data_IF_423460303991
#
_entry.id   IF_423460303991
#
_cell.length_a   1.000
_cell.length_b   1.000
_cell.length_c   1.000
_cell.angle_alpha   90.00
_cell.angle_beta   90.00
_cell.angle_gamma   90.00
#
_symmetry.space_group_name_H-M   'P 1'
#
loop_
_entity.id
_entity.type
_entity.pdbx_description
1 polymer ?
#
# COMPACT_ATOMS: atom_id res chain seq x y z
N UNK A 1 15.70 11.40 67.20
CA UNK A 1 15.38 10.65 66.36
C UNK A 1 14.99 11.25 64.45
N UNK A 2 16.04 11.22 64.16
CA UNK A 2 15.68 11.95 62.57
C UNK A 2 15.65 10.86 61.62
N UNK A 3 14.23 10.90 61.21
CA UNK A 3 13.76 9.44 60.09
C UNK A 3 14.71 9.60 58.85
N UNK A 4 14.95 9.14 58.25
CA UNK A 4 15.64 8.90 56.91
C UNK A 4 14.63 8.92 56.12
N UNK A 5 13.74 8.70 54.96
CA UNK A 5 13.52 8.28 53.81
C UNK A 5 14.22 7.85 53.01
N UNK A 6 13.86 6.81 52.82
CA UNK A 6 14.96 6.49 51.48
C UNK A 6 14.06 5.88 50.45
N UNK A 7 13.90 6.94 49.53
CA UNK A 7 13.13 7.00 48.20
C UNK A 7 13.99 5.98 47.44
N UNK A 8 13.34 4.71 46.79
CA UNK A 8 13.46 4.06 46.19
C UNK A 8 13.30 4.61 44.79
N UNK A 9 13.78 5.11 43.67
CA UNK A 9 13.52 4.91 42.36
C UNK A 9 13.72 3.90 41.52
N UNK A 10 12.55 3.34 41.02
CA UNK A 10 12.77 2.07 40.09
C UNK A 10 13.11 2.71 39.46
N UNK A 11 14.29 1.79 38.79
CA UNK A 11 14.59 2.35 37.15
C UNK A 11 13.70 0.74 36.60
N UNK A 12 12.22 1.57 35.80
CA UNK A 12 12.18 0.92 35.41
C UNK A 12 12.66 0.53 33.66
N UNK A 13 13.65 -0.02 33.37
CA UNK A 13 14.57 -0.07 32.22
C UNK A 13 13.34 -0.87 31.26
N UNK A 14 12.89 0.10 30.14
CA UNK A 14 12.62 -0.16 28.87
C UNK A 14 13.29 -0.91 28.09
N UNK A 15 13.28 -2.29 27.76
CA UNK A 15 14.03 -3.00 26.86
C UNK A 15 13.25 -2.46 25.85
N UNK A 16 13.97 -1.92 25.09
CA UNK A 16 13.43 -1.41 23.57
C UNK A 16 13.55 -2.73 22.96
N UNK A 17 12.46 -3.74 22.88
CA UNK A 17 12.35 -4.90 21.85
C UNK A 17 12.77 -4.23 20.51
N UNK A 18 13.62 -4.10 19.64
CA UNK A 18 13.46 -3.90 18.20
C UNK A 18 12.72 -5.35 17.80
N UNK A 19 11.33 -4.62 17.40
CA UNK A 19 10.53 -5.52 16.81
C UNK A 19 11.11 -5.53 15.65
N UNK A 20 12.19 -6.64 14.72
CA UNK A 20 12.27 -6.65 13.61
C UNK A 20 11.35 -6.67 12.25
N UNK A 21 10.70 -5.63 12.30
CA UNK A 21 9.41 -4.95 11.53
C UNK A 21 9.93 -5.22 9.78
N UNK A 22 8.69 -6.24 9.64
CA UNK A 22 8.46 -6.39 7.99
C UNK A 22 7.90 -5.69 7.41
N UNK A 23 7.35 -3.89 7.29
CA UNK A 23 7.34 -3.02 7.06
C UNK A 23 8.36 -2.23 6.71
N UNK A 24 8.91 -2.01 5.81
CA UNK A 24 10.22 -1.60 4.89
C UNK A 24 9.83 0.00 4.10
N UNK A 25 10.49 0.77 4.70
CA UNK A 25 10.15 2.34 4.41
C UNK A 25 11.15 2.14 2.72
N UNK A 26 10.15 2.38 2.11
CA UNK A 26 10.64 2.65 0.32
C UNK A 26 10.31 4.00 -0.01
N UNK A 27 11.08 4.48 -1.24
CA UNK A 27 10.91 5.88 -1.72
C UNK A 27 9.50 5.57 -2.69
N UNK A 28 8.65 7.00 -2.08
CA UNK A 28 7.36 7.45 -2.63
C UNK A 28 7.86 8.24 -4.21
N UNK A 29 8.93 8.95 -4.16
CA UNK A 29 9.60 10.08 -4.94
C UNK A 29 8.52 11.18 -4.47
N UNK A 30 8.24 11.20 -3.62
CA UNK A 30 7.56 12.48 -3.33
C UNK A 30 8.11 13.05 -2.11
N UNK A 31 8.23 14.20 -1.97
CA UNK A 31 8.60 15.91 -0.88
C UNK A 31 7.54 16.11 -0.02
N UNK A 32 8.07 16.87 1.00
CA UNK A 32 7.54 17.34 1.91
C UNK A 32 6.43 18.32 1.17
N UNK A 33 5.12 18.45 2.15
CA UNK A 33 4.04 19.15 1.71
C UNK A 33 3.14 18.24 0.61
N UNK A 34 3.22 16.98 0.60
CA UNK A 34 2.12 16.23 0.14
C UNK A 34 1.56 14.94 1.58
N UNK A 35 0.83 14.43 0.56
CA UNK A 35 0.32 13.62 1.75
C UNK A 35 -0.91 12.35 0.69
N UNK A 36 0.07 11.28 0.72
CA UNK A 36 -0.50 9.74 -0.20
C UNK A 36 -2.19 9.32 0.68
N UNK A 37 -3.24 9.63 -0.03
CA UNK A 37 -4.36 9.01 0.57
C UNK A 37 -4.78 7.50 0.15
N UNK A 38 -4.13 7.09 -0.56
CA UNK A 38 -4.22 5.56 -1.12
C UNK A 38 -3.42 5.09 -2.41
N UNK A 39 -3.83 3.30 -2.03
CA UNK A 39 -2.99 2.58 -3.34
C UNK A 39 -4.31 2.14 -4.40
N UNK A 40 -3.70 1.84 -5.34
CA UNK A 40 -4.98 0.85 -6.98
C UNK A 40 -3.82 -0.26 -6.65
N UNK A 41 -4.38 -0.95 -7.25
CA UNK A 41 -4.20 -2.33 -7.60
C UNK A 41 -4.25 -3.18 -8.37
N UNK A 42 -3.44 -3.10 -9.79
CA UNK A 42 -4.09 -3.87 -10.83
C UNK A 42 -3.65 -5.45 -11.08
N UNK A 43 -2.66 -5.79 -11.97
CA UNK A 43 -1.78 -7.07 -12.29
C UNK A 43 -0.84 -7.41 -11.18
N UNK A 44 -0.02 -8.14 -11.01
CA UNK A 44 1.12 -8.82 -10.08
C UNK A 44 1.79 -7.41 -9.60
N UNK A 45 2.43 -6.72 -10.79
CA UNK A 45 3.33 -5.63 -10.19
C UNK A 45 2.65 -4.24 -10.37
N UNK A 46 1.86 -4.37 -11.07
CA UNK A 46 1.09 -2.92 -11.34
C UNK A 46 0.23 -2.51 -9.50
N UNK A 47 0.95 -0.94 -9.82
CA UNK A 47 0.54 -0.24 -8.31
C UNK A 47 0.51 1.15 -8.67
N UNK A 48 -0.65 1.76 -8.52
CA UNK A 48 -0.78 3.51 -8.54
C UNK A 48 -1.17 3.90 -6.78
N UNK A 49 -0.38 5.12 -6.72
CA UNK A 49 -0.15 5.86 -5.96
C UNK A 49 -0.87 7.20 -5.75
N UNK A 50 -1.93 7.09 -5.72
CA UNK A 50 -2.17 8.93 -5.66
C UNK A 50 -2.69 9.81 -3.98
N UNK A 51 -2.73 10.88 -4.85
CA UNK A 51 -2.77 11.78 -3.52
C UNK A 51 -2.78 13.10 -3.95
N UNK A 52 -2.68 14.19 -2.74
CA UNK A 52 -2.36 15.79 -3.51
C UNK A 52 -1.31 16.34 -2.32
N UNK A 53 -1.12 17.91 -2.64
CA UNK A 53 -0.60 18.76 -1.59
C UNK A 53 -1.25 18.48 -0.30
N UNK A 54 -0.95 19.29 0.67
CA UNK A 54 -1.75 19.58 2.27
C UNK A 54 -3.04 20.16 2.15
N UNK A 55 -3.16 21.23 0.82
CA UNK A 55 -4.48 22.31 0.47
C UNK A 55 -5.46 21.11 -0.04
N UNK A 56 -5.10 20.21 -0.58
CA UNK A 56 -5.48 19.42 -1.84
C UNK A 56 -5.94 20.31 -2.98
N UNK A 57 -5.44 21.16 -3.46
CA UNK A 57 -5.00 21.75 -4.61
C UNK A 57 -4.98 20.96 -6.00
N UNK A 58 -3.64 20.43 -5.33
CA UNK A 58 -3.03 19.74 -6.70
C UNK A 58 -2.78 18.74 -6.14
N UNK A 59 -3.02 17.86 -7.30
CA UNK A 59 -3.21 16.16 -6.86
C UNK A 59 -1.93 15.49 -7.97
N UNK A 60 -1.87 14.21 -7.10
CA UNK A 60 -0.60 13.33 -8.26
C UNK A 60 -1.91 11.97 -8.22
N UNK A 61 -0.59 10.92 -9.26
CA UNK A 61 -1.45 9.88 -9.53
C UNK A 61 0.31 9.15 -10.29
N UNK A 62 0.76 8.69 -9.49
CA UNK A 62 2.01 7.71 -9.73
C UNK A 62 1.58 6.11 -9.57
N UNK A 63 2.61 5.65 -11.23
CA UNK A 63 2.06 4.49 -11.63
C UNK A 63 3.76 3.48 -11.49
N UNK A 64 3.92 2.42 -10.86
CA UNK A 64 4.57 1.57 -11.00
C UNK A 64 4.19 0.12 -11.42
N UNK A 65 5.59 -0.64 -12.43
CA UNK A 65 5.27 -1.81 -12.69
C UNK A 65 6.09 -2.98 -11.95
N UNK A 66 6.60 -2.38 -10.84
CA UNK A 66 7.84 -3.23 -9.93
C UNK A 66 7.07 -3.87 -8.64
N UNK A 67 5.83 -3.72 -8.37
CA UNK A 67 5.08 -3.72 -7.33
C UNK A 67 5.23 -2.64 -6.07
N UNK A 68 5.58 -1.48 -6.73
CA UNK A 68 6.48 -0.25 -5.75
C UNK A 68 7.00 -0.12 -4.94
N UNK A 69 8.49 -0.66 -6.21
CA UNK A 69 9.68 -0.02 -5.84
C UNK A 69 9.99 1.31 -6.27
N UNK A 70 9.46 1.37 -7.09
CA UNK A 70 9.74 2.67 -8.17
C UNK A 70 8.31 2.96 -8.80
N UNK A 71 8.67 4.67 -9.14
CA UNK A 71 7.13 5.09 -9.29
C UNK A 71 7.25 6.85 -10.21
N UNK A 72 6.52 6.37 -11.34
CA UNK A 72 6.93 7.29 -12.35
C UNK A 72 5.30 8.05 -12.84
N UNK A 73 5.55 9.66 -12.79
CA UNK A 73 4.37 10.08 -12.56
C UNK A 73 2.98 10.06 -13.76
N UNK A 74 2.02 9.61 -13.49
CA UNK A 74 0.93 9.79 -14.22
C UNK A 74 -0.10 10.76 -15.01
N UNK A 75 -0.43 11.06 -16.08
CA UNK A 75 -1.17 12.25 -16.06
C UNK A 75 -2.88 11.52 -16.56
N UNK A 76 -3.55 12.71 -15.78
CA UNK A 76 -4.97 12.32 -15.57
C UNK A 76 -5.70 13.75 -16.01
N UNK A 77 -6.95 13.47 -15.91
CA UNK A 77 -7.52 15.12 -16.91
C UNK A 77 -8.02 15.88 -15.86
N UNK A 78 -7.46 15.87 -15.24
CA UNK A 78 -7.31 17.01 -13.88
C UNK A 78 -6.02 17.52 -13.04
N UNK A 79 -5.92 18.42 -12.37
CA UNK A 79 -4.94 18.69 -11.57
C UNK A 79 -5.41 18.84 -9.91
N UNK A 80 -6.58 18.71 -9.61
CA UNK A 80 -6.85 18.35 -8.33
C UNK A 80 -6.50 17.12 -7.60
N UNK A 81 -6.66 17.72 -6.31
CA UNK A 81 -5.77 16.35 -5.36
C UNK A 81 -6.82 15.44 -6.06
N UNK A 82 -6.15 13.80 -5.73
CA UNK A 82 -7.11 12.69 -6.05
C UNK A 82 -7.45 12.22 -4.54
N UNK A 83 -8.33 11.77 -4.06
CA UNK A 83 -8.95 11.66 -2.63
C UNK A 83 -9.54 10.47 -2.66
N UNK A 84 -10.00 9.47 -3.34
CA UNK A 84 -10.52 8.09 -3.48
C UNK A 84 -9.95 7.37 -4.81
N UNK A 85 -10.25 6.10 -4.81
CA UNK A 85 -10.11 5.38 -6.26
C UNK A 85 -10.20 4.30 -6.17
N UNK A 86 -10.42 3.06 -6.90
CA UNK A 86 -11.05 1.72 -7.28
C UNK A 86 -10.72 1.23 -8.51
N UNK A 87 -10.17 -0.27 -8.19
CA UNK A 87 -9.73 -1.23 -9.18
C UNK A 87 -11.00 -2.12 -9.52
N UNK A 88 -11.60 -2.23 -10.34
CA UNK A 88 -12.80 -3.01 -11.06
C UNK A 88 -12.02 -4.52 -10.99
N UNK A 89 -11.04 -4.42 -11.51
CA UNK A 89 -9.70 -5.51 -13.04
C UNK A 89 -8.58 -5.24 -12.95
N UNK A 90 -7.74 -5.83 -13.65
CA UNK A 90 -6.47 -5.17 -14.09
C UNK A 90 -6.29 -3.80 -15.27
N UNK A 91 -7.31 -3.86 -15.53
CA UNK A 91 -7.54 -2.55 -17.08
C UNK A 91 -8.37 -1.58 -16.52
N UNK A 92 -9.51 -1.72 -15.60
CA UNK A 92 -10.39 -0.91 -15.17
C UNK A 92 -10.56 -0.42 -13.79
N UNK A 93 -10.55 1.18 -13.55
CA UNK A 93 -11.37 1.72 -12.28
C UNK A 93 -11.06 3.20 -12.72
N UNK A 94 -11.42 3.74 -11.35
CA UNK A 94 -12.07 5.10 -11.22
C UNK A 94 -11.08 5.47 -10.37
N UNK A 95 -10.91 6.95 -10.41
CA UNK A 95 -10.49 7.93 -9.38
C UNK A 95 -11.41 8.98 -9.46
N UNK A 96 -11.76 9.89 -8.05
CA UNK A 96 -12.07 10.67 -7.30
C UNK A 96 -11.75 11.69 -7.03
N UNK A 97 -11.80 13.16 -6.96
CA UNK A 97 -11.18 14.55 -7.19
C UNK A 97 -11.59 15.52 -6.37
N UNK A 98 -10.78 16.27 -5.42
CA UNK A 98 -11.38 17.53 -4.57
C UNK A 98 -12.68 18.52 -5.58
N UNK A 99 -12.01 18.38 -6.17
CA UNK A 99 -12.92 19.14 -7.64
C UNK A 99 -14.19 18.37 -8.25
N UNK A 100 -14.85 17.17 -7.37
CA UNK A 100 -16.25 16.96 -7.81
C UNK A 100 -16.24 15.99 -9.34
N UNK A 101 -14.66 15.50 -10.01
CA UNK A 101 -14.34 14.58 -11.05
C UNK A 101 -14.50 13.43 -10.69
N UNK A 102 -15.05 12.66 -11.50
CA UNK A 102 -14.79 10.89 -11.57
C UNK A 102 -13.89 10.81 -12.70
N UNK A 103 -13.06 10.24 -12.52
CA UNK A 103 -12.11 9.59 -13.95
C UNK A 103 -12.06 8.50 -14.07
N UNK A 104 -12.14 7.65 -14.96
CA UNK A 104 -12.20 6.39 -15.25
C UNK A 104 -10.85 5.82 -16.36
N UNK A 105 -10.20 4.55 -15.73
CA UNK A 105 -9.29 3.96 -17.21
C UNK A 105 -10.33 2.87 -17.65
N UNK A 106 -9.81 2.47 -18.60
CA UNK A 106 -9.96 1.13 -19.18
C UNK A 106 -9.10 -0.09 -19.74
N UNK A 107 -8.12 0.97 -19.30
CA UNK A 107 -6.65 0.66 -20.17
C UNK A 107 -5.49 0.48 -19.48
N UNK A 108 -5.41 0.09 -18.22
CA UNK A 108 -4.73 -0.05 -16.73
C UNK A 108 -3.88 1.17 -16.87
N UNK A 109 -4.83 2.48 -16.86
CA UNK A 109 -3.85 3.37 -16.56
C UNK A 109 -3.48 4.14 -17.46
N UNK A 110 -3.44 3.49 -18.97
CA UNK A 110 -2.58 3.65 -20.32
C UNK A 110 -3.19 5.22 -20.37
N UNK A 111 -4.94 5.42 -20.38
CA UNK A 111 -5.51 6.95 -20.34
C UNK A 111 -6.37 6.81 -19.10
N UNK A 112 -6.74 8.24 -18.90
CA UNK A 112 -7.39 8.34 -18.07
C UNK A 112 -8.68 9.58 -18.33
N UNK A 113 -10.00 8.80 -18.49
CA UNK A 113 -10.57 10.18 -19.09
C UNK A 113 -12.07 10.73 -17.95
N UNK A 114 -12.21 11.68 -17.92
CA UNK A 114 -13.11 12.52 -17.21
C UNK A 114 -14.58 11.68 -17.86
N UNK A 115 -14.90 11.80 -16.28
CA UNK A 115 -16.74 11.28 -16.56
C UNK A 115 -17.43 12.45 -15.91
N UNK A 116 -18.75 12.46 -16.35
CA UNK A 116 -19.74 13.42 -15.83
C UNK A 116 -20.42 13.20 -14.25
N UNK A 117 -20.03 14.10 -13.53
CA UNK A 117 -20.58 13.42 -11.97
C UNK A 117 -22.05 14.42 -11.87
N UNK A 118 -21.78 15.05 -12.30
CA UNK A 118 -23.26 16.29 -11.83
C UNK A 118 -23.23 17.24 -10.49
N UNK A 119 -21.97 16.95 -10.10
CA UNK A 119 -21.85 18.06 -9.32
C UNK A 119 -20.09 18.79 -9.30
N UNK A 120 -19.98 19.75 -8.48
CA UNK A 120 -18.66 20.29 -8.24
C UNK A 120 -18.43 20.34 -7.00
N UNK A 121 -19.07 19.22 -5.71
CA UNK A 121 -18.47 19.17 -4.87
C UNK A 121 -17.83 18.50 -4.31
N UNK A 122 -16.60 18.02 -3.43
CA UNK A 122 -15.17 17.50 -2.97
C UNK A 122 -16.17 16.09 -3.30
N UNK A 123 -15.52 15.33 -3.51
CA UNK A 123 -15.31 13.66 -3.77
C UNK A 123 -14.63 13.04 -3.11
N UNK A 124 -14.38 12.03 -1.99
CA UNK A 124 -13.95 11.37 -0.99
C UNK A 124 -13.46 10.17 -1.13
N UNK A 125 -14.25 9.16 -1.71
CA UNK A 125 -14.22 8.17 -1.54
C UNK A 125 -15.02 7.46 -2.77
N UNK A 126 -14.33 6.25 -3.24
CA UNK A 126 -15.15 5.61 -5.30
C UNK A 126 -15.05 3.93 -4.34
N UNK A 127 -16.08 3.30 -4.33
CA UNK A 127 -16.43 1.92 -4.31
C UNK A 127 -17.17 1.46 -5.40
N UNK A 128 -17.34 -0.31 -5.90
CA UNK A 128 -18.05 -0.72 -6.93
C UNK A 128 -18.14 -2.15 -6.16
N UNK A 129 -19.52 -2.79 -6.30
CA UNK A 129 -19.84 -4.11 -5.79
C UNK A 129 -19.61 -4.56 -7.08
N UNK A 130 -19.55 -4.42 -7.81
CA UNK A 130 -19.30 -4.90 -9.41
C UNK A 130 -18.92 -4.70 -10.29
N UNK A 131 -18.63 -4.26 -11.60
CA UNK A 131 -17.77 -3.79 -12.95
C UNK A 131 -18.96 -2.61 -13.32
N UNK A 132 -19.74 -2.56 -12.90
CA UNK A 132 -21.41 -2.12 -13.34
C UNK A 132 -21.75 -0.99 -12.26
N UNK A 133 -22.33 -1.71 -11.27
CA UNK A 133 -22.51 -1.38 -9.92
C UNK A 133 -21.43 -0.37 -8.58
N UNK A 134 -21.87 0.65 -8.92
CA UNK A 134 -20.38 1.42 -8.04
C UNK A 134 -21.10 3.08 -7.22
N UNK A 135 -20.55 3.11 -6.34
CA UNK A 135 -20.99 4.37 -5.31
C UNK A 135 -19.84 5.34 -5.15
N UNK A 136 -19.96 6.56 -4.85
CA UNK A 136 -19.19 8.02 -4.98
C UNK A 136 -19.74 8.23 -3.57
N UNK A 137 -18.59 9.07 -2.46
CA UNK A 137 -19.37 9.66 -1.24
C UNK A 137 -17.98 10.91 -1.69
N UNK A 138 -19.35 12.18 -0.83
CA UNK A 138 -18.69 13.07 -1.34
C UNK A 138 -19.05 14.10 0.52
N UNK A 139 -18.47 15.45 -0.03
CA UNK A 139 -18.92 17.08 0.82
C UNK A 139 -20.69 16.75 0.75
N UNK A 140 -21.09 17.39 1.97
CA UNK A 140 -22.17 17.74 2.20
C UNK A 140 -23.48 17.05 1.73
N UNK A 141 -23.17 15.55 2.23
CA UNK A 141 -23.80 14.57 2.29
C UNK A 141 -24.25 13.39 0.83
N UNK A 142 -23.63 14.05 -0.59
CA UNK A 142 -23.15 13.44 -1.59
C UNK A 142 -23.30 12.20 -1.33
N UNK A 143 -23.91 11.31 -2.60
CA UNK A 143 -23.55 9.69 -2.41
C UNK A 143 -24.23 9.50 -3.99
N UNK A 144 -23.49 9.08 -4.74
CA UNK A 144 -23.67 9.27 -6.13
C UNK A 144 -23.75 7.57 -6.72
N UNK A 145 -25.03 7.11 -7.36
CA UNK A 145 -24.49 5.59 -7.97
C UNK A 145 -24.24 5.82 -9.58
N UNK A 146 -24.07 4.70 -9.64
CA UNK A 146 -23.56 4.24 -11.13
C UNK A 146 -24.38 2.59 -11.07
N UNK A 147 -24.77 2.26 -12.05
CA UNK A 147 -25.33 1.23 -12.71
C UNK A 147 -24.60 0.63 -13.66
N UNK A 148 -24.17 1.40 -14.83
CA UNK A 148 -23.82 1.36 -16.03
C UNK A 148 -22.42 1.74 -16.21
N UNK A 149 -21.20 0.84 -15.09
CA UNK A 149 -20.15 1.22 -14.84
C UNK A 149 -19.41 2.90 -14.70
N UNK A 150 -20.29 3.81 -14.58
CA UNK A 150 -19.89 4.96 -14.31
C UNK A 150 -20.06 6.26 -15.51
N UNK A 151 -20.94 5.78 -17.04
CA UNK A 151 -21.58 5.92 -17.76
C UNK A 151 -22.75 7.33 -17.22
N UNK A 152 -23.36 6.92 -16.58
CA UNK A 152 -23.79 7.91 -15.55
C UNK A 152 -24.16 7.72 -13.98
N UNK A 153 -24.00 8.62 -13.59
CA UNK A 153 -24.30 8.93 -12.26
C UNK A 153 -25.39 9.58 -11.48
N UNK A 154 -25.98 9.04 -10.34
CA UNK A 154 -27.19 9.62 -10.17
C UNK A 154 -27.00 9.89 -8.98
N UNK A 155 -27.17 11.07 -8.21
CA UNK A 155 -27.28 11.31 -6.83
C UNK A 155 -28.29 10.42 -5.82
N UNK A 156 -28.12 10.18 -4.85
CA UNK A 156 -28.90 9.71 -3.90
C UNK A 156 -29.01 10.50 -2.49
N UNK A 157 -30.21 10.03 -1.94
CA UNK A 157 -30.44 11.34 -1.20
C UNK A 157 -29.96 10.56 0.60
N UNK A 158 -28.82 11.43 0.80
CA UNK A 158 -28.30 10.83 2.03
C UNK A 158 -29.29 10.90 3.75
N UNK A 159 -29.18 10.48 4.91
CA UNK A 159 -29.63 11.09 5.41
C UNK A 159 -29.93 12.35 6.55
N UNK A 160 -28.40 12.78 6.39
CA UNK A 160 -27.69 13.86 6.99
C UNK A 160 -26.89 14.93 5.97
N UNK A 161 -27.00 16.00 5.87
CA UNK A 161 -25.40 16.57 4.84
C UNK A 161 -24.17 16.62 5.78
N UNK A 162 -23.69 15.77 5.93
CA UNK A 162 -22.20 15.92 6.34
C UNK A 162 -21.24 15.46 5.25
N UNK A 163 -19.90 15.29 5.63
CA UNK A 163 -18.97 14.80 4.62
C UNK A 163 -19.30 13.34 5.20
N UNK A 164 -19.07 12.84 3.90
CA UNK A 164 -19.47 11.22 3.63
C UNK A 164 -17.58 10.67 3.52
N UNK A 165 -16.95 10.10 4.09
CA UNK A 165 -15.36 10.09 3.71
C UNK A 165 -15.05 8.74 3.35
N UNK A 166 -15.98 7.97 3.58
CA UNK A 166 -15.87 6.60 3.10
C UNK A 166 -17.52 5.97 2.57
N UNK A 167 -16.95 4.86 1.42
CA UNK A 167 -17.87 4.28 1.41
C UNK A 167 -17.58 2.65 0.84
N UNK A 168 -18.50 2.01 1.25
CA UNK A 168 -17.85 0.46 1.12
C UNK A 168 -19.41 -0.66 1.11
N UNK A 169 -19.34 -1.27 -0.52
CA UNK A 169 -20.47 -2.01 -1.23
C UNK A 169 -19.88 -3.32 -0.76
N UNK A 170 -20.93 -4.13 0.05
CA UNK A 170 -20.82 -5.48 0.61
C UNK A 170 -21.84 -6.12 -0.87
N UNK A 171 -22.75 -5.19 -1.34
CA UNK A 171 -23.19 -5.91 -2.53
C UNK A 171 -23.51 -4.68 -3.34
N UNK A 172 -24.60 -5.18 -4.44
CA UNK A 172 -25.07 -4.28 -5.08
C UNK A 172 -26.57 -3.52 -4.58
N UNK A 173 -26.83 -4.20 -3.27
CA UNK A 173 -28.06 -4.00 -2.23
C UNK A 173 -27.74 -3.43 -1.22
N UNK A 174 -25.91 -3.87 -0.53
CA UNK A 174 -25.74 -3.30 0.88
C UNK A 174 -24.56 -2.54 0.72
N UNK A 175 -24.57 -1.32 1.55
CA UNK A 175 -23.57 -0.52 1.21
C UNK A 175 -23.70 -0.28 2.55
N UNK A 176 -22.33 0.76 2.84
CA UNK A 176 -22.80 1.27 4.09
C UNK A 176 -21.43 2.48 4.13
N UNK A 177 -21.46 3.83 4.78
CA UNK A 177 -20.99 5.08 4.59
C UNK A 177 -20.27 5.42 5.65
N UNK A 178 -19.47 6.03 6.05
CA UNK A 178 -18.75 6.94 7.23
C UNK A 178 -18.50 8.23 7.00
N UNK A 179 -18.12 8.88 7.15
CA UNK A 179 -17.67 10.05 7.95
C UNK A 179 -17.89 11.10 8.84
N UNK A 180 -17.82 12.17 9.12
CA UNK A 180 -17.78 13.13 9.92
C UNK A 180 -18.76 13.09 10.79
N UNK A 181 -18.74 13.52 12.43
CA UNK A 181 -19.25 13.35 13.77
C UNK A 181 -20.09 11.68 14.04
N UNK A 182 -19.49 10.67 14.41
CA UNK A 182 -19.88 9.45 13.90
C UNK A 182 -20.69 9.17 12.77
N UNK A 183 -21.50 9.69 12.28
CA UNK A 183 -22.60 9.03 11.10
C UNK A 183 -21.93 7.91 10.09
N UNK A 184 -22.60 7.02 10.87
CA UNK A 184 -22.81 5.73 9.99
C UNK A 184 -24.28 5.45 9.40
N UNK A 185 -24.29 5.46 7.39
CA UNK A 185 -25.39 4.97 7.25
C UNK A 185 -25.53 3.53 6.28
N UNK A 186 -26.54 3.05 5.96
CA UNK A 186 -26.66 2.24 5.67
C UNK A 186 -27.66 1.74 4.75
N UNK A 187 -27.68 1.56 3.67
CA UNK A 187 -28.81 0.90 2.73
C UNK A 187 -28.67 -0.57 2.14
N UNK A 188 -29.75 -1.48 2.21
CA UNK A 188 -29.96 -2.94 1.89
C UNK A 188 -31.08 -3.19 0.89
N UNK A 189 -30.57 -1.82 -0.44
CA UNK A 189 -31.62 -2.14 -1.50
C UNK A 189 -30.66 -0.69 -2.59
N UNK A 190 -29.58 -0.79 -2.42
CA UNK A 190 -28.82 -0.18 -3.50
C UNK A 190 -28.88 0.98 -3.58
N UNK A 191 -29.02 1.63 -2.60
CA UNK A 191 -29.46 3.21 -1.88
C UNK A 191 -30.25 3.86 -2.51
N UNK A 192 -31.96 2.95 -2.73
CA UNK A 192 -33.24 3.18 -2.80
C UNK A 192 -33.46 4.38 -1.75
N UNK A 193 -32.92 3.71 -0.67
CA UNK A 193 -33.39 4.32 0.76
C UNK A 193 -31.79 4.27 1.63
N UNK A 194 -31.37 5.14 1.97
CA UNK A 194 -30.23 5.21 3.08
C UNK A 194 -30.85 5.49 5.16
N UNK A 195 -30.55 4.45 5.80
CA UNK A 195 -30.25 4.76 7.32
C UNK A 195 -29.63 4.71 7.86
N UNK A 196 -29.82 5.84 8.84
CA UNK A 196 -28.49 6.45 9.89
C UNK A 196 -28.31 5.09 10.64
N UNK A 197 -27.13 4.52 10.94
CA UNK A 197 -27.40 3.36 12.10
C UNK A 197 -27.47 4.12 13.28
N UNK A 198 -27.63 3.63 14.54
CA UNK A 198 -27.27 4.05 16.28
C UNK A 198 -26.30 5.00 16.49
N UNK A 199 -25.83 6.20 16.97
CA UNK A 199 -25.09 6.85 17.13
C UNK A 199 -23.84 6.36 18.29
N UNK A 200 -22.66 5.98 18.22
CA UNK A 200 -21.87 5.47 19.23
C UNK A 200 -20.84 5.95 19.56
N UNK A 201 -20.48 7.36 18.90
CA UNK A 201 -19.50 7.85 18.86
C UNK A 201 -19.69 9.59 17.99
N UNK A 202 -18.82 10.61 18.70
CA UNK A 202 -18.96 12.23 17.95
C UNK A 202 -17.67 12.01 17.07
N UNK A 203 -16.50 11.01 17.56
CA UNK A 203 -15.83 11.73 16.39
C UNK A 203 -15.58 11.12 14.55
N UNK A 204 -14.76 12.06 14.13
CA UNK A 204 -14.64 11.47 12.70
C UNK A 204 -14.03 10.37 12.46
N UNK A 205 -15.08 9.92 11.42
CA UNK A 205 -14.59 8.46 11.00
C UNK A 205 -13.65 8.13 10.02
N UNK A 206 -12.77 7.93 9.62
CA UNK A 206 -11.97 8.10 8.39
C UNK A 206 -11.87 6.63 7.87
N UNK A 207 -11.85 5.40 8.62
CA UNK A 207 -12.06 4.04 7.33
C UNK A 207 -13.13 3.49 8.24
N UNK A 208 -13.78 2.35 7.06
CA UNK A 208 -14.73 1.64 7.20
C UNK A 208 -14.23 0.75 6.33
N UNK A 209 -14.62 -0.88 7.04
CA UNK A 209 -14.57 -1.80 6.28
C UNK A 209 -15.32 -3.17 6.72
N UNK A 210 -16.07 -3.33 5.81
CA UNK A 210 -16.98 -4.89 6.72
C UNK A 210 -16.60 -5.88 5.63
N UNK A 211 -16.88 -7.27 6.69
CA UNK A 211 -16.03 -8.27 5.89
C UNK A 211 -17.31 -9.04 5.55
N UNK A 212 -18.45 -8.96 6.19
CA UNK A 212 -19.68 -9.45 5.79
C UNK A 212 -21.00 -8.85 6.39
N UNK A 213 -21.70 -9.01 6.31
CA UNK A 213 -23.01 -7.99 6.55
C UNK A 213 -23.56 -7.53 7.97
N UNK A 214 -22.70 -8.15 8.68
CA UNK A 214 -23.10 -8.48 10.53
C UNK A 214 -21.60 -7.91 11.04
N UNK A 215 -20.11 -8.28 10.62
CA UNK A 215 -18.82 -7.75 11.13
C UNK A 215 -18.43 -6.94 10.64
N UNK A 216 -18.15 -5.55 11.16
CA UNK A 216 -17.14 -4.30 10.46
C UNK A 216 -16.54 -3.91 11.13
N UNK A 217 -15.66 -2.76 10.84
CA UNK A 217 -15.29 -1.80 11.87
C UNK A 217 -14.80 -0.50 11.50
N UNK A 218 -14.98 0.51 12.09
CA UNK A 218 -14.48 1.53 11.81
C UNK A 218 -13.84 2.38 12.62
N UNK A 219 -12.63 3.26 11.85
CA UNK A 219 -11.53 3.97 12.83
C UNK A 219 -11.99 5.24 12.65
N UNK A 220 -11.02 5.81 13.58
CA UNK A 220 -11.57 7.68 13.73
C UNK A 220 -9.82 8.15 14.63
N UNK A 221 -10.18 9.24 15.21
CA UNK A 221 -9.65 9.89 15.95
C UNK A 221 -10.28 10.36 17.30
N UNK A 222 -10.32 9.33 18.46
CA UNK A 222 -9.07 8.77 18.97
C UNK A 222 -9.40 7.31 18.87
N UNK A 223 -10.31 6.53 18.25
CA UNK A 223 -10.90 5.50 18.81
C UNK A 223 -11.03 4.17 17.14
N UNK A 224 -11.04 3.18 17.25
CA UNK A 224 -11.79 2.34 16.74
C UNK A 224 -12.69 1.73 17.12
N UNK A 225 -13.65 0.56 16.26
CA UNK A 225 -15.04 0.38 16.70
C UNK A 225 -15.34 -0.97 16.03
N UNK A 226 -15.57 -1.62 16.68
CA UNK A 226 -16.82 -3.07 15.68
C UNK A 226 -17.83 -3.49 16.19
N UNK A 227 -18.57 -3.77 14.85
CA UNK A 227 -19.87 -4.35 15.21
C UNK A 227 -19.75 -5.68 14.83
N UNK A 228 -20.73 -6.50 15.49
CA UNK A 228 -20.74 -8.34 15.30
C UNK A 228 -22.42 -8.02 14.98
N UNK A 229 -23.22 -7.03 14.55
CA UNK A 229 -24.73 -6.96 14.31
C UNK A 229 -25.00 -5.79 12.81
N UNK A 230 -24.14 -5.80 12.33
CA UNK A 230 -24.24 -5.03 11.16
C UNK A 230 -24.71 -3.50 11.26
N UNK A 231 -23.56 -2.95 12.46
CA UNK A 231 -23.78 -1.14 12.79
C UNK A 231 -24.86 -0.93 13.64
N UNK A 232 -25.49 -1.96 14.07
CA UNK A 232 -26.53 -1.88 15.55
C UNK A 232 -25.94 -1.11 17.10
N UNK A 233 -25.05 -1.93 17.24
CA UNK A 233 -23.83 -1.96 17.99
C UNK A 233 -22.70 -1.69 18.09
N UNK A 234 -21.73 -1.00 18.03
CA UNK A 234 -20.45 -0.61 17.93
C UNK A 234 -19.43 -0.90 19.50
N UNK A 235 -18.79 -1.67 19.64
CA UNK A 235 -17.88 -1.61 20.81
C UNK A 235 -16.57 -1.34 20.48
N UNK A 236 -15.97 -0.40 21.10
CA UNK A 236 -14.98 0.39 21.47
C UNK A 236 -13.45 -0.83 21.77
N UNK A 237 -12.34 -0.63 21.02
CA UNK A 237 -11.28 -1.71 20.69
C UNK A 237 -10.43 -0.29 21.56
N UNK A 238 -9.15 -1.62 21.89
CA UNK A 238 -8.32 -0.91 22.87
C UNK A 238 -6.55 -1.20 21.70
N UNK A 239 -6.66 -0.33 21.19
CA UNK A 239 -5.42 -0.08 19.92
C UNK A 239 -4.09 1.44 20.41
N UNK A 240 -3.15 0.83 20.27
CA UNK A 240 -1.90 1.28 20.73
C UNK A 240 -1.34 2.76 19.61
N UNK A 241 -2.86 3.38 19.24
CA UNK A 241 -2.57 4.68 18.58
C UNK A 241 -3.68 5.54 19.29
N UNK A 242 -3.25 6.94 18.46
CA UNK A 242 -4.35 7.97 18.91
C UNK A 242 -4.86 8.52 17.76
N UNK A 243 -4.58 8.42 16.75
CA UNK A 243 -5.44 8.65 15.24
C UNK A 243 -5.06 7.73 14.34
N UNK A 244 -6.09 7.23 13.52
CA UNK A 244 -5.94 6.17 13.02
C UNK A 244 -6.76 6.67 11.58
N UNK A 245 -6.55 6.54 10.54
CA UNK A 245 -6.76 7.50 9.15
C UNK A 245 -6.59 6.02 7.83
N UNK A 246 -6.11 4.92 8.39
CA UNK A 246 -6.12 3.82 7.25
C UNK A 246 -6.50 2.29 8.55
N UNK A 247 -7.18 1.27 7.64
CA UNK A 247 -7.45 0.38 8.01
C UNK A 247 -7.79 -0.56 6.93
N UNK A 248 -7.42 -1.68 7.37
CA UNK A 248 -7.86 -2.71 6.13
C UNK A 248 -8.22 -4.31 6.79
N UNK A 249 -9.39 -5.02 7.01
CA UNK A 249 -9.82 -5.96 7.45
C UNK A 249 -9.89 -7.33 6.24
N UNK A 250 -8.81 -8.43 6.27
CA UNK A 250 -9.03 -9.25 5.22
C UNK A 250 -10.51 -10.71 5.40
N UNK A 251 -10.55 -10.97 6.99
CA UNK A 251 -11.47 -11.64 7.42
C UNK A 251 -12.02 -11.14 8.44
N UNK A 252 -12.65 -11.66 9.62
CA UNK A 252 -13.46 -11.48 11.25
C UNK A 252 -12.15 -11.31 12.38
N UNK A 253 -11.11 -11.96 11.42
CA UNK A 253 -10.07 -11.76 12.75
C UNK A 253 -8.52 -10.95 12.12
N UNK A 254 -8.65 -11.32 10.99
CA UNK A 254 -7.13 -10.56 10.57
C UNK A 254 -7.45 -8.79 9.94
N UNK A 255 -6.82 -8.24 10.56
CA UNK A 255 -7.12 -7.19 9.96
C UNK A 255 -5.34 -6.06 10.64
N UNK A 256 -5.45 -4.95 9.93
CA UNK A 256 -4.85 -3.55 9.81
C UNK A 256 -5.12 -2.46 9.96
N UNK A 257 -4.44 -1.52 11.18
CA UNK A 257 -4.75 -0.42 11.31
C UNK A 257 -3.65 0.32 11.09
N UNK A 258 -3.82 1.79 10.55
CA UNK A 258 -2.57 2.69 10.83
C UNK A 258 -2.89 4.44 10.98
N UNK A 259 -1.67 5.01 11.16
CA UNK A 259 -2.06 6.12 12.23
C UNK A 259 -0.98 6.68 12.77
N UNK A 260 -1.35 7.83 13.72
CA UNK A 260 -0.23 8.19 14.16
C UNK A 260 -0.20 7.94 15.86
N UNK A 261 0.95 8.23 16.09
CA UNK A 261 0.76 8.52 18.12
C UNK A 261 1.26 10.20 17.95
N UNK A 262 0.26 10.92 18.72
CA UNK A 262 0.55 12.59 18.63
C UNK A 262 1.76 13.16 19.20
N UNK A 263 2.47 13.56 18.71
CA UNK A 263 3.82 14.60 18.86
C UNK A 263 5.11 13.13 18.52
N UNK A 264 4.67 12.12 18.18
CA UNK A 264 5.45 10.91 18.42
C UNK A 264 6.05 10.11 17.07
N UNK A 265 5.19 9.15 16.75
CA UNK A 265 5.71 8.44 15.26
C UNK A 265 4.37 8.14 14.84
N UNK A 266 4.44 7.57 13.22
CA UNK A 266 3.52 7.12 12.60
C UNK A 266 3.52 5.58 13.25
N UNK A 267 2.23 4.66 13.32
CA UNK A 267 2.24 3.38 13.59
C UNK A 267 1.46 2.69 12.77
N UNK A 268 2.03 1.52 12.79
CA UNK A 268 0.91 0.23 12.12
C UNK A 268 0.68 -0.97 13.31
N UNK A 269 -0.34 -1.58 13.38
CA UNK A 269 -1.09 -2.07 13.99
C UNK A 269 -1.63 -3.62 13.36
N UNK A 270 -1.08 -4.59 13.60
CA UNK A 270 -2.13 -6.31 13.60
C UNK A 270 -2.84 -6.36 14.24
N UNK A 271 -4.12 -7.22 13.90
CA UNK A 271 -5.10 -8.01 14.70
C UNK A 271 -5.07 -9.16 14.31
N UNK A 272 -5.33 -10.41 14.83
CA UNK A 272 -5.46 -11.65 14.43
C UNK A 272 -6.86 -12.06 15.30
N UNK A 273 -7.12 -11.24 16.05
CA UNK A 273 -8.44 -12.00 16.83
C UNK A 273 -9.58 -11.13 16.46
N UNK A 274 -9.69 -9.94 15.47
CA UNK A 274 -10.60 -9.55 15.06
C UNK A 274 -10.90 -7.46 15.74
N UNK A 275 -9.69 -7.33 16.42
CA UNK A 275 -9.39 -6.32 16.98
C UNK A 275 -9.31 -6.03 19.18
N UNK A 276 -9.36 -7.37 19.26
CA UNK A 276 -9.96 -7.79 20.91
C UNK A 276 -8.39 -7.70 21.12
N UNK A 277 -7.19 -7.82 20.00
CA UNK A 277 -5.58 -7.31 20.82
C UNK A 277 -5.16 -7.07 19.35
N UNK A 278 -4.17 -6.09 19.21
CA UNK A 278 -3.53 -5.14 18.55
C UNK A 278 -1.60 -5.46 18.88
N UNK A 279 -1.23 -5.66 17.80
CA UNK A 279 0.46 -5.48 17.76
C UNK A 279 0.77 -4.44 17.40
N UNK A 280 1.59 -3.88 17.82
CA UNK A 280 2.45 -2.25 16.52
C UNK A 280 3.63 -3.29 16.29
N UNK A 281 3.14 -3.20 14.44
CA UNK A 281 4.23 -3.80 13.49
C UNK A 281 5.34 -2.93 13.16
N UNK A 282 4.98 -1.45 13.40
CA UNK A 282 5.95 -0.58 12.52
C UNK A 282 5.22 0.75 13.49
N UNK A 283 6.73 1.36 13.68
CA UNK A 283 6.52 2.79 14.11
C UNK A 283 7.87 3.56 13.35
N UNK A 284 7.36 4.49 12.79
CA UNK A 284 8.32 5.71 11.63
C UNK A 284 7.96 7.27 12.21
N UNK A 285 8.93 7.85 11.52
CA UNK A 285 8.48 9.61 11.94
C UNK A 285 7.65 10.21 11.75
N UNK A 286 7.23 9.42 10.39
CA UNK A 286 6.03 10.34 9.86
C UNK A 286 4.64 9.54 9.78
N UNK A 287 4.00 9.82 9.84
CA UNK A 287 2.57 9.74 9.83
C UNK A 287 1.97 9.05 9.02
N UNK A 288 1.32 7.88 9.35
CA UNK A 288 0.47 7.09 7.99
C UNK A 288 -1.18 7.73 7.71
N UNK A 289 -1.31 8.31 6.39
CA UNK A 289 -2.86 8.48 6.45
C UNK A 289 -3.41 7.50 5.09
N UNK A 290 -2.83 6.14 4.89
CA UNK A 290 -3.37 4.99 4.31
C UNK A 290 -3.24 3.93 4.27
N UNK A 291 -3.58 2.44 4.46
CA UNK A 291 -3.24 1.45 4.29
C UNK A 291 -3.94 0.83 3.76
N UNK A 292 -3.35 0.15 2.46
CA UNK A 292 -4.12 -1.05 1.41
C UNK A 292 -3.17 -2.53 1.39
N UNK A 293 -4.04 -3.53 1.38
CA UNK A 293 -3.77 -4.59 1.28
C UNK A 293 -4.24 -4.89 0.18
N UNK A 294 -3.13 -5.62 -1.04
CA UNK A 294 -3.37 -6.36 -1.68
C UNK A 294 -4.05 -7.67 -2.02
N UNK A 295 -3.61 -9.00 -0.74
CA UNK A 295 -3.40 -9.94 0.06
C UNK A 295 -3.14 -9.88 1.17
N UNK A 296 -3.12 -11.14 2.14
CA UNK A 296 -2.81 -11.42 3.04
C UNK A 296 -1.27 -10.66 3.45
N UNK A 297 -0.59 -10.87 2.60
CA UNK A 297 0.73 -10.85 2.77
C UNK A 297 1.13 -9.97 2.14
N UNK A 298 1.08 -8.63 1.26
CA UNK A 298 1.12 -7.94 0.40
C UNK A 298 0.57 -6.37 0.59
N UNK A 299 1.00 -5.68 1.57
CA UNK A 299 0.76 -4.69 1.91
C UNK A 299 1.20 -3.41 2.11
N UNK A 300 0.36 -1.81 1.80
CA UNK A 300 1.06 -0.73 1.55
C UNK A 300 0.56 0.05 2.29
N UNK A 301 0.95 1.11 2.78
CA UNK A 301 1.36 2.50 4.04
C UNK A 301 1.78 3.33 3.46
N UNK A 302 1.00 4.36 3.50
CA UNK A 302 1.54 5.82 3.25
C UNK A 302 0.78 7.13 4.08
N UNK A 303 1.71 8.10 3.83
CA UNK A 303 0.89 9.53 4.65
C UNK A 303 1.59 11.03 3.85
N UNK A 304 1.89 11.02 4.90
CA UNK A 304 2.49 12.89 5.32
C UNK A 304 3.57 12.97 4.78
N UNK A 305 3.96 13.80 3.98
CA UNK A 305 5.88 14.16 3.61
C UNK A 305 6.28 13.34 2.44
N UNK A 306 5.63 12.46 2.08
CA UNK A 306 6.19 11.11 1.29
C UNK A 306 6.39 9.89 2.09
N UNK A 307 6.17 9.63 2.63
CA UNK A 307 6.06 8.63 4.22
C UNK A 307 5.21 7.55 3.07
N UNK A 308 5.98 6.28 3.06
CA UNK A 308 5.89 5.03 2.43
C UNK A 308 6.61 3.79 2.65
N UNK A 309 5.81 2.65 3.21
CA UNK A 309 6.08 1.65 3.67
C UNK A 309 5.58 0.07 3.21
N UNK A 310 6.13 -1.09 2.65
CA UNK A 310 5.53 -1.85 2.10
C UNK A 310 6.13 -2.96 2.72
N UNK A 311 4.90 -3.95 3.41
CA UNK A 311 5.12 -5.79 3.52
C UNK A 311 5.41 -6.53 2.40
N UNK A 312 5.81 -7.52 2.68
CA UNK A 312 5.43 -8.50 1.80
C UNK A 312 5.29 -10.19 2.53
N UNK A 313 4.97 -9.96 3.86
CA UNK A 313 4.79 -11.26 4.62
C UNK A 313 3.52 -10.72 5.30
N UNK A 314 2.88 -9.91 5.57
CA UNK A 314 1.68 -9.13 6.41
C UNK A 314 2.31 -8.59 7.43
N UNK A 315 3.37 -7.90 7.18
CA UNK A 315 3.90 -7.39 8.84
C UNK A 315 4.34 -8.14 9.87
N UNK A 316 4.23 -9.23 9.61
CA UNK A 316 4.94 -10.06 10.58
C UNK A 316 6.19 -10.24 10.78
N UNK A 317 6.64 -10.64 12.42
CA UNK A 317 8.10 -10.78 12.58
C UNK A 317 8.65 -11.79 11.78
N UNK A 318 10.27 -11.51 11.03
CA UNK A 318 10.66 -13.23 10.72
C UNK A 318 10.75 -13.77 11.48
N UNK A 319 10.33 -15.16 11.03
CA UNK A 319 10.62 -16.05 11.86
C UNK A 319 12.28 -16.65 11.46
N UNK A 320 13.06 -17.73 12.17
CA UNK A 320 13.99 -18.17 11.63
C UNK A 320 13.46 -19.12 10.35
N UNK A 321 12.42 -19.62 9.85
CA UNK A 321 11.77 -19.86 9.12
C UNK A 321 11.55 -19.36 7.63
N UNK A 322 11.04 -18.11 7.73
CA UNK A 322 11.21 -17.09 6.53
C UNK A 322 12.51 -16.61 5.91
N UNK A 323 12.14 -16.67 4.03
CA UNK A 323 13.39 -16.44 3.61
C UNK A 323 13.33 -14.82 4.13
N UNK A 324 15.28 -14.34 3.46
CA UNK A 324 15.34 -13.33 4.25
C UNK A 324 14.12 -11.96 3.08
N UNK A 325 13.84 -11.00 3.52
CA UNK A 325 13.56 -9.77 2.69
C UNK A 325 14.40 -9.62 1.70
N UNK A 326 13.32 -9.74 0.18
CA UNK A 326 14.22 -9.66 -1.19
C UNK A 326 14.13 -10.72 -1.43
N UNK A 327 14.34 -11.85 -0.95
CA UNK A 327 14.62 -13.34 -1.62
C UNK A 327 13.83 -13.05 -2.86
N UNK A 328 14.55 -13.15 -3.92
CA UNK A 328 13.78 -12.87 -5.89
C UNK A 328 13.06 -14.67 -5.81
N UNK A 329 11.78 -14.43 -6.53
CA UNK A 329 11.06 -15.64 -6.45
C UNK A 329 11.66 -16.62 -7.36
N UNK A 330 12.62 -16.06 -8.36
CA UNK A 330 13.16 -17.03 -9.60
C UNK A 330 14.72 -16.34 -9.32
N UNK A 331 14.78 -17.38 -10.58
CA UNK A 331 16.80 -17.06 -10.28
C UNK A 331 16.81 -16.66 -11.78
N UNK A 332 17.59 -15.35 -11.65
CA UNK A 332 17.57 -14.74 -13.31
C UNK A 332 19.30 -14.24 -13.08
N UNK A 333 19.91 -13.84 -14.24
CA UNK A 333 20.81 -12.86 -14.81
C UNK A 333 20.09 -11.58 -14.90
N UNK A 334 20.63 -10.45 -14.35
CA UNK A 334 19.32 -9.19 -14.39
C UNK A 334 20.57 -8.48 -15.42
N UNK A 335 21.87 -8.66 -15.44
CA UNK A 335 22.82 -7.97 -16.76
C UNK A 335 23.67 -7.30 -16.22
N UNK A 336 24.71 -6.70 -16.72
CA UNK A 336 25.56 -5.65 -16.43
C UNK A 336 25.49 -4.50 -16.93
N UNK A 337 26.00 -3.62 -15.89
CA UNK A 337 25.85 -2.23 -16.35
C UNK A 337 27.02 -1.28 -15.30
N UNK A 338 28.25 -0.77 -16.10
CA UNK A 338 27.65 -0.16 -17.52
C UNK A 338 27.86 -1.35 -18.64
N UNK A 339 27.19 -1.07 -19.74
CA UNK A 339 27.79 -2.02 -20.76
C UNK A 339 27.54 -1.39 -22.07
N UNK A 340 28.59 -1.27 -23.09
CA UNK A 340 29.71 -1.14 -23.13
C UNK A 340 30.51 -0.69 -21.59
N UNK A 341 31.41 -1.75 -21.22
CA UNK A 341 32.14 -0.99 -20.05
C UNK A 341 33.62 -0.71 -20.02
N UNK A 342 34.27 -0.25 -19.38
CA UNK A 342 35.77 0.30 -18.99
C UNK A 342 36.24 0.61 -17.79
N UNK A 343 37.12 -0.10 -17.34
CA UNK A 343 37.42 -1.84 -17.44
C UNK A 343 36.92 -2.34 -16.60
N UNK A 344 35.55 -1.55 -15.68
CA UNK A 344 34.51 -2.43 -14.75
C UNK A 344 33.28 -2.13 -14.97
N UNK A 345 32.22 -3.51 -14.78
CA UNK A 345 31.43 -3.44 -14.49
C UNK A 345 30.65 -4.30 -13.43
N UNK A 346 29.46 -3.87 -13.40
CA UNK A 346 28.77 -4.77 -11.97
C UNK A 346 27.80 -5.83 -13.02
N UNK A 347 27.89 -6.78 -12.58
CA UNK A 347 27.01 -8.23 -12.66
C UNK A 347 26.00 -8.48 -11.24
N UNK A 348 24.50 -8.19 -11.99
CA UNK A 348 23.41 -8.42 -11.56
C UNK A 348 22.94 -9.71 -11.42
N UNK A 349 22.39 -10.73 -10.60
CA UNK A 349 21.62 -11.55 -10.22
C UNK A 349 20.95 -11.72 -9.57
N UNK A 350 20.21 -12.66 -9.24
CA UNK A 350 18.72 -13.16 -8.28
C UNK A 350 19.19 -14.34 -8.02
N UNK A 351 19.20 -14.81 -7.14
CA UNK A 351 19.19 -16.32 -6.06
C UNK A 351 17.57 -16.75 -5.36
N UNK A 352 16.47 -17.34 -5.81
CA UNK A 352 15.61 -17.10 -5.07
C UNK A 352 16.17 -18.83 -4.07
N UNK A 353 17.10 -19.38 -3.44
CA UNK A 353 17.12 -20.01 -2.46
C UNK A 353 18.85 -20.03 -2.10
N UNK A 354 19.76 -20.40 -1.04
CA UNK A 354 20.94 -20.33 -0.68
C UNK A 354 21.55 -21.39 -1.73
N UNK A 355 22.55 -20.87 -2.13
CA UNK A 355 23.52 -22.12 -2.91
C UNK A 355 25.05 -21.66 -3.49
N UNK A 356 25.25 -22.50 -4.15
CA UNK A 356 27.19 -22.63 -4.75
C UNK A 356 26.51 -21.43 -6.46
N UNK A 357 26.96 -20.35 -5.95
CA UNK A 357 27.25 -19.88 -7.65
C UNK A 357 28.28 -20.05 -8.32
N UNK A 358 28.41 -20.51 -9.52
CA UNK A 358 29.87 -19.94 -10.66
C UNK A 358 29.31 -19.04 -11.82
N UNK A 359 30.28 -18.03 -11.39
CA UNK A 359 30.20 -17.24 -12.57
C UNK A 359 31.51 -17.62 -13.72
N UNK A 360 31.57 -17.41 -14.92
CA UNK A 360 32.17 -17.73 -16.19
C UNK A 360 32.07 -16.94 -17.64
N UNK A 361 33.25 -16.27 -17.82
CA UNK A 361 33.31 -15.68 -18.79
C UNK A 361 34.01 -16.21 -20.16
N UNK A 362 33.47 -15.96 -21.03
CA UNK A 362 34.13 -16.70 -22.49
C UNK A 362 33.92 -15.40 -23.22
N UNK A 363 35.06 -16.01 -24.18
CA UNK A 363 35.08 -15.16 -25.63
C UNK A 363 34.14 -15.78 -26.55
N UNK A 364 34.44 -14.88 -27.61
CA UNK A 364 33.36 -15.54 -29.16
C UNK A 364 32.92 -16.53 -29.14
N UNK A 365 34.29 -17.22 -29.11
CA UNK A 365 34.63 -18.50 -29.62
C UNK A 365 34.51 -19.60 -28.83
N UNK A 366 33.85 -18.93 -27.76
CA UNK A 366 33.35 -19.94 -26.35
C UNK A 366 34.26 -20.56 -25.12
N UNK A 367 34.86 -19.83 -25.78
CA UNK A 367 36.41 -20.40 -24.54
C UNK A 367 36.61 -19.35 -23.48
N UNK A 368 36.29 -20.40 -22.64
CA UNK A 368 36.67 -19.86 -20.78
C UNK A 368 37.75 -19.00 -20.73
N UNK A 369 37.74 -17.69 -20.42
CA UNK A 369 38.57 -16.84 -20.11
C UNK A 369 38.84 -16.30 -18.76
N UNK A 370 37.76 -17.04 -17.73
CA UNK A 370 37.86 -16.14 -16.19
C UNK A 370 36.25 -16.94 -15.88
N UNK A 371 36.61 -17.21 -14.25
CA UNK A 371 35.81 -17.78 -13.55
C UNK A 371 35.70 -16.86 -12.45
N UNK A 372 34.90 -15.86 -12.25
CA UNK A 372 35.29 -14.32 -11.23
C UNK A 372 34.80 -14.76 -10.26
N UNK A 373 34.06 -16.17 -9.74
CA UNK A 373 33.09 -16.53 -8.81
C UNK A 373 32.83 -17.96 -8.85
N UNK A 374 33.43 -18.55 -7.62
CA UNK A 374 32.68 -20.07 -7.23
C UNK A 374 32.86 -19.58 -5.90
N UNK A 375 31.75 -19.93 -5.69
CA UNK A 375 31.57 -19.79 -3.86
C UNK A 375 30.09 -19.94 -3.49
N UNK A 376 29.83 -19.93 -2.51
CA UNK A 376 28.11 -19.91 -1.60
C UNK A 376 27.85 -18.28 -1.63
N UNK A 377 26.54 -18.38 -1.50
CA UNK A 377 25.73 -17.08 -1.82
C UNK A 377 24.35 -17.64 -1.20
N UNK A 378 24.04 -16.72 -0.35
CA UNK A 378 22.71 -16.71 0.27
C UNK A 378 21.43 -15.90 -0.75
N UNK A 379 20.41 -16.68 -0.80
CA UNK A 379 19.07 -16.56 -1.15
C UNK A 379 18.98 -15.02 -1.14
N UNK A 380 18.90 -14.36 -2.10
CA UNK A 380 18.46 -12.28 -2.79
C UNK A 380 19.17 -11.68 -4.08
N UNK A 381 19.36 -10.79 -3.90
CA UNK A 381 19.95 -10.25 -5.08
C UNK A 381 21.04 -9.61 -4.67
N UNK A 382 22.13 -10.00 -5.78
CA UNK A 382 23.59 -9.85 -5.44
C UNK A 382 24.25 -8.96 -6.75
N UNK A 383 25.51 -8.54 -6.25
CA UNK A 383 26.02 -7.42 -7.03
C UNK A 383 27.21 -7.98 -7.34
N UNK A 384 27.90 -8.30 -8.26
CA UNK A 384 29.54 -8.95 -8.67
C UNK A 384 30.39 -7.79 -9.25
N UNK A 385 31.27 -7.07 -9.04
CA UNK A 385 31.97 -6.65 -9.08
C UNK A 385 33.10 -6.58 -10.21
N UNK A 386 33.06 -7.03 -11.89
CA UNK A 386 33.85 -7.43 -12.56
C UNK A 386 35.30 -6.42 -13.28
N UNK A 387 36.11 -6.89 -13.19
CA UNK A 387 37.37 -5.93 -14.39
C UNK A 387 37.59 -6.90 -15.01
N UNK A 388 37.60 -6.23 -16.15
CA UNK A 388 37.81 -6.98 -17.61
C UNK A 388 39.42 -6.14 -17.73
N UNK A 389 40.14 -5.64 -16.83
CA UNK A 389 41.53 -5.02 -17.16
C UNK A 389 42.44 -5.74 -17.73
N UNK A 390 41.92 -7.19 -17.92
CA UNK A 390 43.49 -8.34 -18.48
C UNK A 390 43.06 -8.60 -19.64
N UNK A 391 41.99 -8.45 -19.79
CA UNK A 391 41.45 -8.88 -21.33
C UNK A 391 40.96 -7.93 -22.63
N UNK A 392 41.12 -8.38 -23.72
CA UNK A 392 41.02 -7.41 -24.85
C UNK A 392 39.84 -6.75 -24.76
N UNK A 393 39.48 -5.67 -25.64
CA UNK A 393 38.54 -5.04 -25.85
C UNK A 393 37.39 -6.52 -26.83
N UNK A 394 35.96 -6.35 -26.84
CA UNK A 394 35.90 -7.15 -27.31
C UNK A 394 34.14 -7.35 -26.81
N UNK A 395 33.72 -8.82 -27.39
CA UNK A 395 31.99 -9.29 -26.82
C UNK A 395 32.63 -10.13 -25.90
N UNK A 396 31.96 -10.51 -25.05
CA UNK A 396 32.11 -11.72 -24.26
C UNK A 396 30.66 -11.66 -23.93
N UNK A 397 30.68 -13.15 -23.20
CA UNK A 397 29.85 -14.07 -22.84
C UNK A 397 29.63 -14.42 -21.26
N UNK A 398 28.79 -14.23 -20.31
CA UNK A 398 28.94 -14.70 -19.12
C UNK A 398 28.11 -15.75 -18.37
N UNK A 399 27.93 -16.63 -18.12
CA UNK A 399 27.00 -17.99 -17.70
C UNK A 399 27.33 -17.72 -16.10
N UNK A 400 26.05 -17.63 -15.84
CA UNK A 400 25.73 -17.94 -14.09
C UNK A 400 24.89 -19.04 -14.12
N UNK A 401 25.70 -19.79 -13.00
CA UNK A 401 25.26 -21.50 -12.69
C UNK A 401 24.26 -21.62 -11.40
N UNK A 402 23.55 -21.96 -10.76
CA UNK A 402 23.42 -21.82 -9.27
C UNK A 402 22.20 -23.09 -8.98
N UNK A 403 22.15 -23.74 -7.92
CA UNK A 403 21.23 -25.08 -8.00
C UNK A 403 20.56 -25.49 -9.10
N UNK A 404 21.25 -26.36 -10.33
CA UNK A 404 20.83 -27.17 -11.77
C UNK A 404 20.09 -25.65 -12.21
N UNK A 405 20.35 -24.36 -12.07
CA UNK A 405 20.04 -23.53 -13.23
C UNK A 405 20.92 -22.82 -13.62
N UNK A 406 20.75 -22.61 -14.87
CA UNK A 406 21.90 -21.60 -16.39
C UNK A 406 21.05 -20.32 -16.52
N UNK A 407 21.86 -19.07 -16.51
CA UNK A 407 21.65 -17.72 -17.73
C UNK A 407 23.07 -17.62 -18.07
N UNK A 408 22.73 -17.09 -19.38
CA UNK A 408 23.70 -16.63 -20.26
C UNK A 408 23.31 -15.23 -20.03
N UNK A 409 24.36 -13.86 -20.90
CA UNK A 409 23.86 -12.39 -20.92
C UNK A 409 25.66 -12.04 -21.77
N UNK A 410 25.64 -11.45 -22.55
CA UNK A 410 26.65 -10.40 -23.34
C UNK A 410 26.72 -9.14 -22.53
N UNK A 411 28.15 -9.27 -23.01
CA UNK A 411 28.81 -8.05 -22.34
C UNK A 411 29.93 -7.24 -23.44
N UNK A 412 30.34 -6.07 -23.42
CA UNK A 412 30.95 -5.74 -24.29
C UNK A 412 32.26 -4.43 -23.44
N UNK A 413 33.61 -5.55 -23.97
CA UNK A 413 34.50 -4.29 -22.89
C UNK A 413 34.85 -3.41 -23.92
N UNK A 414 34.92 -2.40 -23.55
CA UNK A 414 35.90 -1.42 -24.61
C UNK A 414 37.03 -0.43 -23.79
N UNK A 415 38.06 -0.81 -24.20
CA UNK A 415 39.44 0.36 -23.80
C UNK A 415 39.93 1.76 -24.42
#
# INVERSE_FOLDING_TARGET
>A
MKRIFILIIGFYSFTCFTVNSQWLPMNSGMGAGTIVHGFLFGSADIVWMYGSNYSGSTGFLKYSTDGGATFTSQSYSSTSGVWGGYMANSSTGWIVTRSGEIIKTTNAGGSWQLQVSGTSSELYDISFADINTGWVSGMNGIILKTTNGGTNWIQQTAPASVKILKIHPLSVNTVYTAGFLGNVFKTTNGGVNWQSLPGFTSDDIYGLNFVNENTGWVCGVPNIYRTTNGGMNWEQQTIPALALYGMHFLNENTGWAAGSIPGVSGIISKTTNGGLDWQTQYTGSDWFFCLNFKNANTGYSAGFDGAYVKTTNGGDPLTSLDPPLNTPSEFALLGNYPNPFNPATNIKFALPEAGKVIIRIYDIAGRLVEEPVNSEFNAGLHTLKFDGSKLASGVYFYRLTSSGHTAVKKMILTK
#
